data_IF_130338787306
#
_entry.id   IF_130338787306
#
_cell.length_a   1.000
_cell.length_b   1.000
_cell.length_c   1.000
_cell.angle_alpha   90.00
_cell.angle_beta   90.00
_cell.angle_gamma   90.00
#
_symmetry.space_group_name_H-M   'P 1'
#
loop_
_entity.id
_entity.type
_entity.pdbx_description
1 polymer ?
#
# COMPACT_ATOMS: atom_id res chain seq x y z
N UNK A 1 3.51 -4.97 9.95
CA UNK A 1 3.23 -6.08 9.31
C UNK A 1 3.75 -5.47 8.08
N UNK A 2 4.87 -6.35 7.47
CA UNK A 2 5.39 -5.84 5.64
C UNK A 2 3.86 -6.25 4.83
N UNK A 3 4.09 -5.30 4.14
CA UNK A 3 3.08 -5.48 2.87
C UNK A 3 3.17 -6.99 2.30
N UNK A 4 2.41 -8.01 2.03
CA UNK A 4 2.58 -8.96 1.71
C UNK A 4 3.32 -8.86 0.23
N UNK A 5 4.33 -9.80 0.09
CA UNK A 5 5.32 -10.00 -1.15
C UNK A 5 4.01 -10.20 -2.74
N UNK A 6 3.15 -10.96 -2.47
CA UNK A 6 1.97 -11.67 -3.49
C UNK A 6 0.82 -11.29 -2.84
N UNK A 7 0.06 -11.54 -3.59
CA UNK A 7 -1.78 -11.47 -3.39
C UNK A 7 -1.75 -13.03 -3.06
N UNK A 8 -2.73 -12.68 -1.87
CA UNK A 8 -3.52 -14.21 -1.49
C UNK A 8 -4.36 -14.91 -2.05
N UNK A 9 -4.85 -14.20 -3.05
CA UNK A 9 -6.04 -14.96 -3.92
C UNK A 9 -5.22 -15.18 -5.58
N UNK A 10 -4.76 -14.06 -6.13
CA UNK A 10 -4.41 -14.22 -7.40
C UNK A 10 -2.76 -14.73 -7.85
N UNK A 11 -1.61 -14.58 -6.44
CA UNK A 11 -0.65 -14.86 -6.84
C UNK A 11 0.34 -13.84 -7.40
N UNK A 12 -0.51 -12.18 -7.67
CA UNK A 12 0.33 -11.32 -8.55
C UNK A 12 1.55 -10.43 -7.54
N UNK A 13 2.42 -10.36 -8.05
CA UNK A 13 3.47 -9.62 -6.89
C UNK A 13 2.92 -8.14 -6.80
N UNK A 14 2.64 -7.64 -5.41
CA UNK A 14 2.31 -6.63 -4.80
C UNK A 14 3.62 -5.73 -4.22
N UNK A 15 3.96 -5.99 -4.06
CA UNK A 15 5.15 -5.12 -3.07
C UNK A 15 5.84 -3.77 -4.07
N UNK A 16 6.08 -4.37 -4.96
CA UNK A 16 7.35 -3.57 -5.89
C UNK A 16 6.13 -2.64 -6.41
N UNK A 17 4.75 -2.61 -6.09
CA UNK A 17 3.95 -1.24 -6.39
C UNK A 17 3.52 -0.30 -5.34
N UNK A 18 3.46 -1.42 -4.51
CA UNK A 18 3.06 -0.68 -2.87
C UNK A 18 3.72 0.72 -2.44
N UNK A 19 5.38 1.20 -2.57
CA UNK A 19 5.42 2.66 -2.58
C UNK A 19 5.28 3.44 -3.22
N UNK A 20 4.94 3.31 -4.59
CA UNK A 20 5.02 3.71 -5.52
C UNK A 20 3.17 4.21 -4.93
N UNK A 21 2.47 3.19 -4.74
CA UNK A 21 1.25 3.64 -4.28
C UNK A 21 0.91 4.40 -2.99
N UNK A 22 1.70 4.54 -2.29
CA UNK A 22 1.74 4.81 -0.93
C UNK A 22 1.83 6.77 -1.43
N UNK A 23 3.15 7.03 -1.67
CA UNK A 23 3.68 8.48 -2.48
C UNK A 23 2.06 8.73 -2.85
N UNK A 24 1.51 8.18 -4.39
CA UNK A 24 0.92 9.19 -4.90
C UNK A 24 -0.44 9.34 -4.05
N UNK A 25 -0.83 8.11 -3.17
CA UNK A 25 -2.43 8.13 -2.41
C UNK A 25 -2.35 9.72 -1.33
N UNK A 26 -0.96 9.05 -0.20
CA UNK A 26 -0.75 9.69 1.30
C UNK A 26 0.04 11.13 0.71
N UNK A 27 0.94 11.01 -0.07
CA UNK A 27 1.85 12.43 -0.05
C UNK A 27 1.04 13.66 -0.98
N UNK A 28 0.73 12.76 -2.24
CA UNK A 28 0.26 13.55 -2.95
C UNK A 28 -1.73 13.42 -3.48
N UNK A 29 -2.18 13.07 -2.67
CA UNK A 29 -3.80 13.25 -1.87
C UNK A 29 -4.58 12.50 -3.48
N UNK A 30 -3.94 11.93 -4.51
CA UNK A 30 -4.64 11.21 -5.44
C UNK A 30 -5.34 9.91 -5.30
N UNK A 31 -6.80 10.03 -6.29
CA UNK A 31 -7.83 9.48 -5.78
C UNK A 31 -7.40 7.79 -6.11
N UNK A 32 -7.72 6.92 -5.04
CA UNK A 32 -7.20 5.64 -4.56
C UNK A 32 -7.41 4.35 -5.86
N UNK A 33 -8.51 4.88 -6.68
CA UNK A 33 -8.93 3.93 -7.87
C UNK A 33 -8.03 4.51 -8.75
N UNK A 34 -7.92 5.83 -9.24
CA UNK A 34 -6.84 6.41 -10.59
C UNK A 34 -5.67 5.91 -10.42
N UNK A 35 -4.88 5.53 -9.38
CA UNK A 35 -3.73 5.00 -8.79
C UNK A 35 -3.61 4.09 -9.31
N UNK A 36 -4.39 2.98 -8.75
CA UNK A 36 -4.14 1.73 -9.24
C UNK A 36 -4.47 1.15 -10.09
N UNK A 37 -5.28 1.81 -11.21
CA UNK A 37 -5.70 1.86 -12.72
C UNK A 37 -4.26 2.35 -13.34
N UNK A 38 -3.98 3.49 -12.90
CA UNK A 38 -2.68 3.47 -13.94
C UNK A 38 -1.20 2.37 -13.04
N UNK A 39 -1.46 1.74 -12.42
CA UNK A 39 -0.31 0.78 -12.16
C UNK A 39 -0.81 -0.55 -12.53
N UNK A 40 -1.60 -0.89 -12.97
CA UNK A 40 -2.61 -1.54 -14.38
C UNK A 40 -2.77 -3.03 -12.85
N UNK A 41 -3.44 -2.59 -11.56
CA UNK A 41 -3.71 -3.38 -11.13
C UNK A 41 -5.51 -3.46 -10.74
N UNK A 42 -5.78 -4.40 -11.98
CA UNK A 42 -7.30 -4.26 -12.86
C UNK A 42 -8.38 -5.07 -11.84
N UNK A 43 -7.62 -6.74 -10.89
CA UNK A 43 -7.90 -7.20 -10.28
C UNK A 43 -8.81 -6.85 -8.41
N UNK A 44 -9.92 -7.05 -8.33
CA UNK A 44 -10.25 -6.79 -7.14
C UNK A 44 -9.79 -6.76 -6.05
N UNK A 45 -9.47 -9.04 -6.48
CA UNK A 45 -8.74 -9.32 -5.29
C UNK A 45 -7.43 -8.82 -4.98
N UNK A 46 -6.63 -8.50 -5.92
CA UNK A 46 -5.04 -8.03 -5.50
C UNK A 46 -5.47 -6.16 -5.59
N UNK A 47 -6.34 -5.31 -5.54
CA UNK A 47 -6.72 -4.29 -4.81
C UNK A 47 -6.99 -4.13 -3.42
N UNK A 48 -7.91 -5.28 -3.05
CA UNK A 48 -8.18 -5.33 -1.76
C UNK A 48 -6.98 -5.62 -0.52
N UNK A 49 -6.13 -6.03 -0.90
CA UNK A 49 -4.78 -6.10 -0.42
C UNK A 49 -3.75 -4.65 -0.45
N UNK A 50 -4.04 -3.98 -0.92
CA UNK A 50 -3.12 -3.15 -1.22
C UNK A 50 -4.02 -1.62 -0.47
N UNK A 51 -5.46 -2.05 -0.51
CA UNK A 51 -6.12 -1.01 -0.07
C UNK A 51 -6.24 -1.68 1.84
N UNK A 52 -6.38 -2.57 2.21
CA UNK A 52 -6.45 -3.05 3.20
C UNK A 52 -5.37 -3.15 4.20
N UNK A 53 -4.14 -2.65 3.67
CA UNK A 53 -3.08 -2.62 4.20
C UNK A 53 -3.01 -1.43 5.31
N UNK A 54 -2.50 -1.97 6.68
CA UNK A 54 -2.57 -0.55 7.40
C UNK A 54 -1.12 0.44 7.48
N UNK A 55 -1.59 1.80 6.71
CA UNK A 55 -0.80 2.58 7.03
C UNK A 55 -1.40 3.70 7.92
N UNK A 56 0.01 4.19 8.46
CA UNK A 56 -0.37 5.04 9.29
C UNK A 56 0.13 6.66 8.98
N UNK A 57 -0.49 7.70 8.82
CA UNK A 57 -0.19 9.51 8.96
C UNK A 57 0.43 9.81 10.30
N UNK A 58 1.41 9.94 10.34
CA UNK A 58 2.15 10.90 11.86
C UNK A 58 2.92 11.83 10.97
N UNK A 59 2.79 12.64 11.58
CA UNK A 59 3.87 13.98 11.16
C UNK A 59 3.76 14.26 9.60
N UNK A 60 3.13 14.49 8.54
CA UNK A 60 3.53 14.33 7.60
C UNK A 60 3.94 12.96 6.85
N UNK A 61 4.71 12.00 7.41
CA UNK A 61 5.35 11.05 6.93
C UNK A 61 4.38 10.15 7.07
N UNK A 62 4.15 8.77 6.04
CA UNK A 62 3.60 7.84 5.79
C UNK A 62 4.34 6.94 6.28
N UNK A 63 3.74 5.85 7.58
CA UNK A 63 4.48 4.98 7.88
C UNK A 63 3.88 3.72 8.18
N UNK A 64 4.51 2.44 7.65
CA UNK A 64 3.99 1.27 8.23
C UNK A 64 3.93 0.63 9.49
N UNK A 65 3.16 0.14 9.93
CA UNK A 65 3.06 -0.50 11.86
C UNK A 65 4.36 -1.43 11.77
N UNK A 66 5.12 -1.56 10.74
CA UNK A 66 6.48 -2.17 11.31
C UNK A 66 7.61 -0.95 11.74
N UNK A 67 7.31 0.34 11.20
CA UNK A 67 7.96 1.34 11.36
C UNK A 67 7.98 2.11 12.92
N UNK A 68 6.59 1.84 12.82
CA UNK A 68 5.69 2.60 14.22
C UNK A 68 6.28 1.30 15.55
N UNK A 69 5.72 0.31 15.06
CA UNK A 69 6.53 -1.01 16.00
C UNK A 69 7.58 -0.57 16.69
N UNK A 70 8.34 -0.34 15.73
CA UNK A 70 10.09 -0.22 16.42
C UNK A 70 10.51 0.88 16.85
N UNK A 71 9.73 1.62 16.80
CA UNK A 71 9.69 3.04 18.10
C UNK A 71 9.72 2.86 19.39
N UNK A 72 8.91 1.46 19.42
CA UNK A 72 8.69 0.72 21.05
C UNK A 72 9.72 0.02 21.67
N UNK A 73 10.80 -0.49 20.64
CA UNK A 73 12.31 -1.12 20.93
C UNK A 73 13.34 -0.61 21.53
#
# INVERSE_FOLDING_TARGET
>A
MIMPVRCFTCGKVLASIFEEYKKRVYLEGEEPKKVLDELGVRRYCCRRSIISHPVFIKDGEVKELIDEAAQYE
#
